data_IF_894563473359
#
_entry.id   IF_894563473359
#
_cell.length_a   1.000
_cell.length_b   1.000
_cell.length_c   1.000
_cell.angle_alpha   90.00
_cell.angle_beta   90.00
_cell.angle_gamma   90.00
#
_symmetry.space_group_name_H-M   'P 1'
#
loop_
_entity.id
_entity.type
_entity.pdbx_description
1 polymer ?
#
# COMPACT_ATOMS: atom_id res chain seq x y z
N UNK A 1 -5.07 -7.97 -7.54
CA UNK A 1 -4.75 -7.83 -6.60
C UNK A 1 -3.25 -7.17 -7.47
N UNK A 2 -2.37 -6.52 -7.03
CA UNK A 2 -1.18 -6.31 -7.53
C UNK A 2 0.08 -6.93 -6.35
N UNK A 3 0.79 -7.89 -6.47
CA UNK A 3 1.59 -8.31 -5.51
C UNK A 3 3.03 -7.76 -5.35
N UNK A 4 3.26 -6.66 -5.87
CA UNK A 4 4.33 -5.70 -5.49
C UNK A 4 3.89 -4.85 -4.83
N UNK A 5 2.67 -4.10 -4.73
CA UNK A 5 2.30 -3.12 -4.16
C UNK A 5 2.16 -3.96 -2.57
N UNK A 6 1.16 -5.08 -2.88
CA UNK A 6 1.20 -5.46 -1.89
C UNK A 6 2.30 -5.98 -0.73
N UNK A 7 3.38 -6.62 -1.52
CA UNK A 7 4.46 -6.73 -0.56
C UNK A 7 5.59 -5.09 -0.07
N UNK A 8 5.15 -3.95 -0.95
CA UNK A 8 5.56 -2.90 0.22
C UNK A 8 4.91 -2.48 1.18
N UNK A 9 3.51 -2.43 0.87
CA UNK A 9 2.19 -2.16 2.45
C UNK A 9 2.71 -3.50 3.15
N UNK A 10 2.94 -4.76 3.01
CA UNK A 10 3.47 -5.61 4.15
C UNK A 10 5.16 -5.43 4.79
N UNK A 11 5.22 -4.96 3.94
CA UNK A 11 6.65 -4.63 4.36
C UNK A 11 6.99 -3.52 5.54
N UNK A 12 6.10 -2.21 4.99
CA UNK A 12 5.66 -1.07 5.67
C UNK A 12 4.88 -1.47 7.04
N UNK A 13 4.29 -2.12 7.09
CA UNK A 13 3.73 -2.29 8.48
C UNK A 13 4.56 -3.24 9.04
N UNK A 14 5.26 -3.90 8.85
CA UNK A 14 6.42 -4.81 10.19
C UNK A 14 7.28 -4.10 10.25
N UNK A 15 7.10 -4.75 11.95
CA UNK A 15 8.71 -3.94 12.98
C UNK A 15 9.69 -3.72 11.87
N UNK A 16 10.48 -2.42 11.90
CA UNK A 16 11.49 -1.90 11.04
C UNK A 16 11.38 -1.64 9.46
N UNK A 17 10.10 -2.17 8.93
CA UNK A 17 10.03 -2.54 7.67
C UNK A 17 10.46 -3.75 7.02
N UNK A 18 10.79 -5.32 7.68
CA UNK A 18 11.11 -6.39 7.20
C UNK A 18 10.61 -7.70 7.77
N UNK A 19 10.63 -8.52 6.45
CA UNK A 19 9.85 -9.81 6.93
C UNK A 19 10.54 -10.66 5.96
N UNK A 20 10.37 -11.84 7.07
CA UNK A 20 10.88 -13.14 6.22
C UNK A 20 10.01 -13.48 4.70
N UNK A 21 10.29 -14.18 4.20
CA UNK A 21 9.69 -14.66 2.93
C UNK A 21 8.01 -15.94 3.42
N UNK A 22 8.46 -16.32 4.61
CA UNK A 22 7.16 -17.01 5.31
C UNK A 22 5.92 -16.26 5.69
N UNK A 23 6.36 -15.25 6.54
CA UNK A 23 6.00 -13.79 6.79
C UNK A 23 4.72 -13.23 5.69
N UNK A 24 5.49 -13.16 4.53
CA UNK A 24 5.19 -12.49 3.32
C UNK A 24 4.02 -13.30 2.94
N UNK A 25 4.54 -14.18 2.65
CA UNK A 25 3.19 -15.51 2.37
C UNK A 25 1.98 -15.72 3.17
N UNK A 26 2.29 -15.62 4.29
CA UNK A 26 1.29 -15.82 5.27
C UNK A 26 0.15 -14.65 5.19
N UNK A 27 0.45 -13.23 4.50
CA UNK A 27 0.12 -11.89 5.34
C UNK A 27 -0.99 -12.04 3.77
N UNK A 28 -0.07 -12.45 2.38
CA UNK A 28 -0.26 -12.55 1.05
C UNK A 28 -1.83 -13.61 1.26
N UNK A 29 -1.48 -14.87 1.61
CA UNK A 29 -2.58 -15.48 2.07
C UNK A 29 -3.84 -14.98 2.67
N UNK A 30 -4.08 -14.01 3.52
CA UNK A 30 -4.84 -13.92 4.25
C UNK A 30 -5.75 -12.86 3.12
N UNK A 31 -4.96 -11.91 2.33
CA UNK A 31 -5.33 -10.72 1.88
C UNK A 31 -6.13 -11.49 0.44
N UNK A 32 -5.19 -12.61 0.24
CA UNK A 32 -6.27 -13.43 -1.22
C UNK A 32 -7.75 -13.22 -1.31
N UNK A 33 -7.93 -13.72 0.89
CA UNK A 33 -9.24 -14.18 1.03
C UNK A 33 -9.91 -13.19 1.73
N UNK A 34 -9.33 -12.42 1.98
CA UNK A 34 -9.69 -11.10 2.61
C UNK A 34 -10.99 -10.21 1.55
N UNK A 35 -11.61 -10.58 0.43
CA UNK A 35 -12.58 -10.45 -0.53
C UNK A 35 -12.27 -8.70 -0.76
N UNK A 36 -13.18 -8.56 -1.73
CA UNK A 36 -12.70 -7.57 -3.13
C UNK A 36 -12.27 -6.48 -2.19
N UNK A 37 -12.17 -5.23 -1.15
CA UNK A 37 -12.00 -4.12 -0.84
C UNK A 37 -10.32 -4.27 -1.08
N UNK A 38 -9.54 -5.11 -0.43
CA UNK A 38 -8.14 -4.57 -0.38
C UNK A 38 -7.65 -5.61 -1.66
N UNK A 39 -8.26 -6.14 -2.80
CA UNK A 39 -8.00 -6.65 -3.83
C UNK A 39 -8.12 -5.47 -4.80
N UNK A 40 -9.18 -4.90 -4.65
CA UNK A 40 -9.49 -3.32 -5.46
C UNK A 40 -8.68 -2.19 -4.82
N UNK A 41 -8.27 -1.90 -3.55
CA UNK A 41 -7.33 -0.99 -3.35
C UNK A 41 -6.33 -1.35 -3.82
N UNK A 42 -5.41 -2.45 -3.89
CA UNK A 42 -4.20 -2.85 -4.56
C UNK A 42 -4.42 -2.54 -5.52
N UNK A 43 -5.34 -2.70 -6.90
CA UNK A 43 -5.47 -2.69 -8.43
C UNK A 43 -5.13 -1.47 -8.22
N UNK A 44 -5.89 -0.55 -7.67
CA UNK A 44 -6.04 0.89 -7.73
C UNK A 44 -4.39 1.66 -7.41
N UNK A 45 -3.82 1.50 -6.72
CA UNK A 45 -2.42 1.54 -6.25
C UNK A 45 -1.51 0.98 -7.49
N UNK A 46 -1.71 -0.01 -8.35
CA UNK A 46 -0.67 -0.39 -8.85
C UNK A 46 -1.56 0.05 -10.48
N UNK A 47 -2.75 0.11 -11.04
CA UNK A 47 -2.71 1.31 -11.89
C UNK A 47 -2.33 2.80 -11.83
N UNK A 48 -1.75 3.44 -10.87
CA UNK A 48 -0.80 4.86 -11.12
C UNK A 48 0.46 4.60 -11.11
N UNK A 49 1.15 3.36 -11.49
CA UNK A 49 2.25 2.47 -11.08
C UNK A 49 2.73 1.24 -12.35
N UNK A 50 2.35 1.56 -13.38
CA UNK A 50 2.56 0.37 -14.46
C UNK A 50 3.96 -0.39 -14.72
N UNK A 51 4.42 0.75 -14.59
CA UNK A 51 5.92 0.03 -14.37
C UNK A 51 6.63 -0.13 -13.25
N UNK A 52 5.97 -0.46 -12.18
CA UNK A 52 6.80 -0.51 -10.75
C UNK A 52 7.44 -2.07 -10.73
N UNK A 53 8.30 -1.85 -10.49
CA UNK A 53 9.94 -2.77 -10.42
C UNK A 53 10.44 -2.56 -8.61
N UNK A 54 9.62 -3.18 -7.64
CA UNK A 54 10.20 -2.95 -6.55
C UNK A 54 11.84 -3.25 -6.00
N UNK A 55 12.34 -4.22 -6.85
CA UNK A 55 13.84 -4.71 -6.51
C UNK A 55 14.52 -3.59 -7.62
N UNK A 56 13.94 -3.24 -8.72
CA UNK A 56 14.90 -2.57 -9.95
C UNK A 56 14.59 -1.35 -9.56
N UNK A 57 14.02 -1.02 -9.08
CA UNK A 57 14.19 0.90 -8.66
C UNK A 57 14.23 1.06 -7.14
N UNK A 58 15.20 -0.21 -6.71
CA UNK A 58 15.11 -0.20 -5.05
C UNK A 58 14.59 0.26 -3.97
N UNK A 59 13.08 0.10 -4.11
CA UNK A 59 12.35 0.26 -3.49
C UNK A 59 11.95 -1.07 -2.12
N UNK A 60 12.93 -2.23 -2.42
CA UNK A 60 13.45 -2.78 -1.28
C UNK A 60 13.94 -3.68 -1.62
N UNK A 61 14.54 -4.53 -0.73
CA UNK A 61 16.20 -4.76 -0.72
C UNK A 61 15.84 -6.49 -0.24
N UNK A 62 16.69 -7.25 -0.76
CA UNK A 62 16.63 -8.61 -0.03
C UNK A 62 18.47 -8.75 0.35
N UNK A 63 17.97 -9.23 1.89
CA UNK A 63 19.03 -10.08 2.70
C UNK A 63 18.91 -11.24 3.13
N UNK A 64 19.80 -12.11 3.36
CA UNK A 64 19.53 -13.42 3.77
C UNK A 64 18.45 -13.88 4.37
N UNK A 65 17.03 -14.26 4.11
CA UNK A 65 15.95 -15.02 4.81
C UNK A 65 15.03 -13.85 5.19
N UNK A 66 15.77 -12.52 4.63
CA UNK A 66 14.72 -11.07 5.25
C UNK A 66 14.69 -10.63 3.59
N UNK A 67 13.24 -9.51 3.70
CA UNK A 67 12.85 -8.29 2.76
C UNK A 67 12.95 -7.64 3.25
N UNK A 68 12.96 -6.37 2.89
CA UNK A 68 13.48 -4.92 3.66
C UNK A 68 12.76 -3.73 2.96
N UNK A 69 11.54 -3.22 2.88
CA UNK A 69 11.56 -1.45 2.50
C UNK A 69 12.35 -1.12 2.92
N UNK A 70 13.08 -0.33 1.71
CA UNK A 70 13.95 0.83 1.74
C UNK A 70 13.48 2.46 2.33
N UNK A 71 14.01 3.62 2.79
CA UNK A 71 13.57 4.78 2.86
C UNK A 71 12.67 5.31 1.68
N UNK A 72 13.84 5.03 0.29
CA UNK A 72 12.88 5.12 -0.74
C UNK A 72 11.85 4.82 -0.91
N UNK A 73 11.70 3.28 -0.65
CA UNK A 73 10.42 2.43 -0.28
C UNK A 73 9.35 3.00 -0.18
N UNK A 74 9.55 3.52 1.21
CA UNK A 74 8.44 4.18 2.11
C UNK A 74 8.32 5.40 1.61
N UNK A 75 9.24 6.34 1.04
CA UNK A 75 8.87 7.30 0.36
C UNK A 75 7.85 7.53 -1.16
N UNK A 76 7.83 6.40 -1.45
CA UNK A 76 7.35 6.32 -2.86
C UNK A 76 5.97 5.78 -2.09
N UNK A 77 5.63 4.67 -1.05
CA UNK A 77 4.37 4.16 -0.61
C UNK A 77 3.41 5.18 -0.53
N UNK A 78 4.31 6.39 0.41
CA UNK A 78 3.68 7.46 1.26
C UNK A 78 2.92 8.25 0.07
N UNK A 79 4.04 8.31 -0.81
CA UNK A 79 3.21 9.15 -2.25
C UNK A 79 2.42 8.54 -3.16
N UNK A 80 2.35 7.47 -3.59
CA UNK A 80 1.07 6.58 -3.62
C UNK A 80 -0.35 6.45 -3.34
N UNK A 81 0.21 6.35 -2.05
CA UNK A 81 -1.19 6.02 -1.21
C UNK A 81 -2.30 7.38 -1.33
N UNK A 82 -1.13 8.78 -1.24
CA UNK A 82 -1.66 10.10 -1.02
C UNK A 82 -2.51 10.19 -2.10
N UNK A 83 -1.78 10.10 -3.37
CA UNK A 83 -2.61 9.88 -4.53
C UNK A 83 -3.42 9.28 -4.81
N UNK A 84 -3.93 7.96 -4.35
CA UNK A 84 -5.01 7.40 -3.95
C UNK A 84 -5.47 7.54 -3.08
N UNK A 85 -6.14 8.07 -2.27
CA UNK A 85 -6.49 8.79 -1.40
C UNK A 85 -7.92 9.34 -2.05
N UNK A 86 -9.40 8.56 -1.63
CA UNK A 86 -10.85 9.50 -2.03
C UNK A 86 -10.35 11.01 -1.84
N UNK A 87 -10.58 11.87 -2.34
CA UNK A 87 -10.95 13.33 -2.39
C UNK A 87 -12.08 13.20 -1.41
N UNK A 88 -11.88 12.86 0.25
CA UNK A 88 -12.73 12.88 1.31
C UNK A 88 -12.48 14.02 2.15
N UNK A 89 -13.30 15.48 2.66
CA UNK A 89 -12.59 16.36 2.85
C UNK A 89 -12.89 17.62 1.94
N UNK A 90 -13.41 17.68 1.01
CA UNK A 90 -14.31 19.24 0.84
C UNK A 90 -15.43 19.07 2.33
N UNK A 91 -15.06 20.02 2.97
CA UNK A 91 -15.78 20.42 4.12
C UNK A 91 -17.43 20.53 3.88
N UNK A 92 -18.20 19.99 3.57
CA UNK A 92 -19.70 19.97 3.37
C UNK A 92 -20.32 20.94 4.55
N UNK A 93 -19.96 22.13 3.97
CA UNK A 93 -21.10 22.88 4.65
C UNK A 93 -22.18 23.00 5.06
N UNK A 94 -22.60 22.69 6.37
CA UNK A 94 -23.84 22.72 6.32
C UNK A 94 -24.27 23.82 6.60
N UNK A 95 -25.28 24.15 5.48
CA UNK A 95 -26.00 25.48 5.91
C UNK A 95 -27.10 25.01 6.38
N UNK A 96 -27.39 25.24 7.27
CA UNK A 96 -28.70 24.94 8.77
C UNK A 96 -29.93 26.00 8.20
N UNK A 97 -30.97 25.16 7.57
CA UNK A 97 -31.75 25.88 7.28
C UNK A 97 -32.81 26.77 7.92
N UNK A 98 -32.02 28.30 7.63
CA UNK A 98 -33.13 28.90 9.60
C UNK A 98 -34.72 29.35 8.97
N UNK A 99 -34.97 28.74 10.33
CA UNK A 99 -36.83 28.69 9.88
C UNK A 99 -36.84 29.92 11.33
N UNK A 100 -37.31 31.07 11.00
CA UNK A 100 -37.76 32.23 11.40
C UNK A 100 -39.00 32.04 11.36
#
# INVERSE_FOLDING_TARGET
>A
MSFQVSILRILAGQPEGRASLAVLKDYLAVFYTSGPEWTDRTKRLAAQTPDLNIFGQGLVTREPGQWIITDKGRAFLALLEQKSAPEELAPVVWTAPRWI
#
